data_IF_041150109493
#
_entry.id   IF_041150109493
#
_cell.length_a   1.000
_cell.length_b   1.000
_cell.length_c   1.000
_cell.angle_alpha   90.00
_cell.angle_beta   90.00
_cell.angle_gamma   90.00
#
_symmetry.space_group_name_H-M   'P 1'
#
loop_
_entity.id
_entity.type
_entity.pdbx_description
1 polymer ?
#
# COMPACT_ATOMS: atom_id res chain seq x y z
N UNK A 1 -6.99 6.60 -20.80
CA UNK A 1 -7.70 6.16 -22.41
C UNK A 1 -7.38 6.42 -23.70
N UNK A 2 -6.78 5.87 -24.69
CA UNK A 2 -6.19 6.17 -26.15
C UNK A 2 -7.51 5.51 -27.09
N UNK A 3 -7.73 7.06 -27.73
CA UNK A 3 -8.86 7.06 -28.59
C UNK A 3 -8.88 6.74 -30.35
N UNK A 4 -7.15 6.32 -30.48
CA UNK A 4 -6.78 6.37 -31.87
C UNK A 4 -6.60 4.77 -32.19
N UNK A 5 -6.54 4.53 -33.09
CA UNK A 5 -6.30 3.17 -33.51
C UNK A 5 -4.61 2.80 -33.98
N UNK A 6 -4.75 1.57 -34.22
CA UNK A 6 -3.12 1.60 -34.56
C UNK A 6 -2.79 2.12 -35.94
N UNK A 7 -1.61 2.35 -36.20
CA UNK A 7 -0.95 3.01 -37.09
C UNK A 7 -1.37 4.80 -36.93
N UNK A 8 -2.66 4.77 -36.11
CA UNK A 8 -2.68 6.36 -36.39
C UNK A 8 -1.55 7.54 -35.83
N UNK A 9 -1.57 8.97 -36.21
CA UNK A 9 -0.71 9.71 -35.90
C UNK A 9 -0.12 9.54 -34.36
N UNK A 10 -1.43 9.60 -33.19
CA UNK A 10 -1.46 8.93 -31.92
C UNK A 10 -1.47 7.22 -31.58
N UNK A 11 -0.54 6.74 -32.37
CA UNK A 11 -0.78 5.33 -32.40
C UNK A 11 -0.75 4.51 -31.21
N UNK A 12 -2.15 4.12 -31.19
CA UNK A 12 -2.26 2.76 -29.78
C UNK A 12 -1.36 2.03 -30.04
N UNK A 13 -0.40 1.17 -30.83
CA UNK A 13 0.31 0.30 -31.16
C UNK A 13 1.66 0.93 -30.35
N UNK A 14 1.70 1.86 -30.38
CA UNK A 14 3.19 2.89 -29.39
C UNK A 14 2.86 3.16 -27.84
N UNK A 15 1.59 3.83 -27.90
CA UNK A 15 1.08 4.28 -26.47
C UNK A 15 0.71 3.39 -25.58
N UNK A 16 0.32 2.33 -25.66
CA UNK A 16 -0.67 0.92 -25.34
C UNK A 16 0.79 0.36 -24.23
N UNK A 17 1.76 0.24 -25.24
CA UNK A 17 2.89 -0.73 -24.83
C UNK A 17 4.09 0.40 -23.84
N UNK A 18 3.68 1.74 -23.93
CA UNK A 18 4.44 2.88 -23.41
C UNK A 18 3.86 2.55 -21.61
N UNK A 19 2.60 2.77 -21.51
CA UNK A 19 1.66 2.56 -19.94
C UNK A 19 1.85 1.30 -19.69
N UNK A 20 2.22 0.42 -20.65
CA UNK A 20 2.97 -1.38 -19.76
C UNK A 20 3.60 -0.86 -18.99
N UNK A 21 4.71 -0.24 -19.66
CA UNK A 21 6.22 -0.15 -18.91
C UNK A 21 5.98 0.93 -17.83
N UNK A 22 5.04 1.78 -17.79
CA UNK A 22 4.83 2.59 -16.49
C UNK A 22 4.15 2.11 -15.54
N UNK A 23 3.50 1.38 -15.88
CA UNK A 23 2.82 0.32 -14.50
C UNK A 23 3.62 -0.66 -13.84
N UNK A 24 4.23 -1.17 -15.24
CA UNK A 24 5.45 -2.02 -14.09
C UNK A 24 6.51 -1.50 -13.26
N UNK A 25 6.64 -0.34 -13.94
CA UNK A 25 7.97 0.40 -12.97
C UNK A 25 6.62 0.54 -11.51
N UNK A 26 6.18 0.91 -11.32
CA UNK A 26 5.06 1.55 -10.40
C UNK A 26 4.90 -0.08 -9.42
N UNK A 27 4.51 -0.94 -10.05
CA UNK A 27 4.27 -2.60 -9.58
C UNK A 27 2.55 -2.30 -9.68
N UNK A 28 1.96 -1.66 -10.59
CA UNK A 28 0.12 -1.20 -10.76
C UNK A 28 -0.47 -1.91 -11.94
N UNK A 29 -1.56 -2.60 -12.17
CA UNK A 29 -1.77 -2.73 -13.21
C UNK A 29 -2.34 -1.55 -14.00
N UNK A 30 -2.73 -1.73 -15.37
CA UNK A 30 -3.20 -0.63 -15.98
C UNK A 30 -4.34 -1.59 -16.81
N UNK A 31 -5.40 -0.67 -17.58
CA UNK A 31 -6.29 -1.33 -18.24
C UNK A 31 -6.36 -0.05 -19.17
N UNK A 32 -6.17 -0.27 -20.86
CA UNK A 32 -6.38 0.51 -21.47
C UNK A 32 -7.49 0.56 -22.25
N UNK A 33 -8.42 1.99 -21.57
CA UNK A 33 -9.35 1.88 -22.57
C UNK A 33 -9.34 2.77 -24.00
N UNK A 34 -10.41 1.71 -24.61
CA UNK A 34 -10.60 1.99 -25.85
C UNK A 34 -11.72 2.64 -26.18
N UNK A 35 -11.69 3.73 -27.32
CA UNK A 35 -12.73 4.24 -27.92
C UNK A 35 -13.90 3.78 -28.67
N UNK A 36 -14.82 3.03 -28.28
CA UNK A 36 -15.62 2.17 -29.36
C UNK A 36 -17.09 3.39 -29.55
N UNK A 37 -16.83 4.24 -29.90
CA UNK A 37 -17.92 4.71 -30.72
C UNK A 37 -18.19 5.28 -31.57
N UNK A 38 -17.52 4.91 -32.46
CA UNK A 38 -17.47 5.06 -33.89
C UNK A 38 -18.42 3.60 -34.77
N UNK A 39 -18.45 2.78 -33.91
CA UNK A 39 -19.29 1.72 -34.47
C UNK A 39 -21.03 1.82 -34.52
N UNK A 40 -20.86 1.80 -35.68
CA UNK A 40 -22.41 2.45 -36.23
C UNK A 40 -23.25 1.35 -36.47
N UNK A 41 -24.26 1.23 -36.88
CA UNK A 41 -25.07 -0.35 -37.23
C UNK A 41 -24.83 -1.07 -39.02
N UNK A 42 -23.44 -0.09 -39.16
CA UNK A 42 -22.71 -0.17 -40.96
C UNK A 42 -21.39 -0.18 -40.44
N UNK A 43 -21.18 -0.99 -39.22
CA UNK A 43 -19.58 -1.53 -39.10
C UNK A 43 -18.95 -2.00 -39.82
N UNK A 44 -17.67 -2.07 -40.36
CA UNK A 44 -17.01 -3.16 -40.81
C UNK A 44 -16.64 -4.38 -40.22
N UNK A 45 -16.44 -5.42 -41.12
CA UNK A 45 -15.30 -6.20 -40.43
C UNK A 45 -14.19 -6.13 -39.91
N UNK A 46 -13.17 -4.91 -40.94
CA UNK A 46 -12.29 -4.37 -40.92
C UNK A 46 -11.58 -3.61 -39.45
N UNK A 47 -13.13 -2.91 -39.14
CA UNK A 47 -13.18 -2.01 -37.53
C UNK A 47 -13.21 -2.91 -36.65
N UNK A 48 -14.23 -4.21 -36.40
CA UNK A 48 -14.35 -4.92 -35.57
C UNK A 48 -13.29 -5.35 -35.24
N UNK A 49 -12.41 -6.06 -36.53
CA UNK A 49 -10.84 -6.59 -36.16
C UNK A 49 -10.09 -5.56 -35.55
N UNK A 50 -9.90 -4.43 -35.55
CA UNK A 50 -9.14 -3.37 -35.15
C UNK A 50 -9.20 -3.08 -33.89
N UNK A 51 -10.39 -3.58 -33.64
CA UNK A 51 -10.51 -3.57 -31.83
C UNK A 51 -10.40 -5.00 -31.09
N UNK A 52 -10.14 -5.90 -31.98
CA UNK A 52 -9.55 -7.37 -31.62
C UNK A 52 -7.68 -7.07 -31.29
N UNK A 53 -7.57 -6.70 -32.82
CA UNK A 53 -5.77 -6.51 -32.87
C UNK A 53 -5.62 -5.51 -31.35
N UNK A 54 -6.20 -4.60 -31.72
CA UNK A 54 -6.16 -3.65 -30.10
C UNK A 54 -5.88 -4.34 -28.92
N UNK A 55 -6.86 -5.36 -28.72
CA UNK A 55 -7.16 -5.93 -27.36
C UNK A 55 -6.13 -7.33 -27.19
N UNK A 56 -5.51 -8.00 -28.54
CA UNK A 56 -4.39 -8.76 -28.08
C UNK A 56 -3.16 -8.07 -28.16
N UNK A 57 -2.88 -6.85 -28.75
CA UNK A 57 -1.27 -5.92 -28.34
C UNK A 57 -1.82 -5.83 -26.93
N UNK A 58 -2.62 -5.21 -26.25
CA UNK A 58 -2.98 -5.04 -25.34
C UNK A 58 -2.16 -6.23 -24.11
N UNK A 59 -2.65 -7.19 -24.25
CA UNK A 59 -2.16 -8.87 -24.28
C UNK A 59 -0.93 -8.93 -23.95
N UNK A 60 -0.51 -8.80 -25.67
CA UNK A 60 0.96 -9.46 -25.75
C UNK A 60 1.86 -8.04 -24.64
N UNK A 61 1.45 -7.16 -24.89
CA UNK A 61 2.38 -6.13 -23.81
C UNK A 61 2.52 -5.71 -22.77
N UNK A 62 1.33 -6.40 -21.73
CA UNK A 62 0.77 -6.24 -20.58
C UNK A 62 2.00 -6.79 -20.08
N UNK A 63 2.54 -6.35 -19.16
CA UNK A 63 4.03 -7.13 -18.51
C UNK A 63 3.61 -7.44 -16.97
N UNK A 64 2.42 -7.74 -16.30
CA UNK A 64 1.88 -8.01 -14.82
C UNK A 64 0.93 -8.69 -15.19
N UNK A 65 0.95 -9.59 -16.13
CA UNK A 65 -0.01 -10.91 -16.48
C UNK A 65 -1.52 -10.16 -16.21
N UNK A 66 -1.57 -8.86 -16.10
CA UNK A 66 -2.86 -8.55 -16.01
C UNK A 66 -3.82 -7.68 -16.92
N UNK A 67 -3.77 -8.66 -18.08
CA UNK A 67 -3.69 -7.72 -19.03
C UNK A 67 -5.67 -7.15 -19.59
N UNK A 68 -5.60 -6.44 -19.51
CA UNK A 68 -7.60 -5.70 -19.62
C UNK A 68 -7.89 -4.90 -20.45
N UNK A 69 -8.96 -4.84 -20.61
CA UNK A 69 -9.46 -3.78 -21.61
C UNK A 69 -10.79 -2.57 -21.24
N UNK A 70 -10.74 -1.75 -21.18
CA UNK A 70 -12.18 -0.80 -20.79
C UNK A 70 -12.76 -0.66 -22.05
N UNK A 71 -13.92 -0.93 -22.70
CA UNK A 71 -14.81 -0.76 -23.57
C UNK A 71 -16.05 0.39 -23.32
N UNK A 72 -15.58 1.91 -23.75
CA UNK A 72 -16.46 3.04 -23.37
C UNK A 72 -17.03 3.44 -24.33
N UNK A 73 -18.26 3.57 -24.58
CA UNK A 73 -19.37 2.98 -23.62
C UNK A 73 -19.88 1.56 -24.28
N UNK A 74 -20.37 1.09 -23.40
CA UNK A 74 -21.02 0.01 -23.23
C UNK A 74 -22.35 -0.05 -24.42
N UNK A 75 -22.62 0.88 -24.29
CA UNK A 75 -23.74 0.93 -25.66
C UNK A 75 -23.25 0.91 -26.68
N UNK A 76 -22.22 0.91 -27.30
CA UNK A 76 -21.75 1.05 -28.32
C UNK A 76 -21.37 -1.11 -28.51
N UNK A 77 -21.31 -1.89 -27.73
CA UNK A 77 -20.30 -2.88 -27.93
C UNK A 77 -21.59 -3.98 -27.89
N UNK A 78 -22.85 -3.63 -27.63
CA UNK A 78 -24.10 -4.36 -28.15
C UNK A 78 -24.42 -4.05 -29.40
N UNK A 79 -23.98 -2.83 -29.85
CA UNK A 79 -25.16 -2.02 -31.16
C UNK A 79 -25.12 -3.25 -31.95
N UNK A 80 -26.26 -3.44 -32.55
CA UNK A 80 -26.89 -4.20 -33.78
C UNK A 80 -27.27 -4.06 -35.16
N UNK A 81 -26.49 -4.26 -36.10
CA UNK A 81 -26.90 -3.82 -36.96
C UNK A 81 -27.14 -5.14 -38.28
N UNK A 82 -26.78 -5.05 -39.58
CA UNK A 82 -26.55 -6.28 -40.97
C UNK A 82 -25.44 -7.63 -40.22
N UNK A 83 -24.71 -6.99 -39.20
CA UNK A 83 -23.60 -7.86 -39.03
C UNK A 83 -23.34 -8.33 -37.16
N UNK A 84 -22.89 -9.14 -36.74
CA UNK A 84 -22.68 -9.63 -35.45
C UNK A 84 -21.58 -8.32 -34.81
N UNK A 85 -22.68 -8.20 -33.47
CA UNK A 85 -21.77 -7.14 -32.98
C UNK A 85 -20.17 -7.07 -32.18
N UNK A 86 -20.04 -5.91 -31.83
CA UNK A 86 -18.11 -6.07 -31.20
C UNK A 86 -18.40 -6.98 -29.94
N UNK A 87 -19.01 -7.13 -29.01
CA UNK A 87 -20.02 -8.05 -28.21
C UNK A 87 -19.38 -9.77 -28.35
N UNK A 88 -20.63 -9.83 -29.72
CA UNK A 88 -20.31 -11.52 -29.89
C UNK A 88 -18.63 -11.73 -31.02
N UNK A 89 -18.30 -10.43 -31.58
CA UNK A 89 -16.78 -11.13 -32.54
C UNK A 89 -16.17 -11.09 -31.39
N UNK A 90 -15.94 -10.21 -30.28
CA UNK A 90 -15.01 -10.76 -29.17
C UNK A 90 -14.83 -11.66 -28.25
N UNK A 91 -15.88 -11.93 -28.45
CA UNK A 91 -16.45 -13.36 -27.36
C UNK A 91 -16.05 -14.36 -28.45
N UNK A 92 -16.06 -14.48 -29.97
CA UNK A 92 -15.68 -15.32 -30.57
C UNK A 92 -13.86 -15.37 -31.29
N UNK A 93 -13.43 -14.03 -30.60
CA UNK A 93 -11.96 -14.00 -30.75
C UNK A 93 -11.47 -13.86 -29.25
N UNK A 94 -11.04 -12.64 -28.70
CA UNK A 94 -10.27 -12.63 -27.59
C UNK A 94 -10.98 -13.10 -26.27
N UNK A 95 -11.90 -12.84 -26.29
CA UNK A 95 -12.54 -13.40 -24.84
C UNK A 95 -13.19 -14.72 -25.03
N UNK A 96 -12.48 -15.79 -25.83
CA UNK A 96 -13.07 -17.25 -25.89
C UNK A 96 -13.21 -17.72 -24.92
N UNK A 97 -12.82 -17.55 -23.55
CA UNK A 97 -12.50 -18.38 -22.43
C UNK A 97 -12.82 -17.45 -21.53
N UNK A 98 -13.46 -18.22 -20.38
CA UNK A 98 -13.46 -17.60 -18.72
C UNK A 98 -12.04 -16.86 -18.88
N UNK A 99 -11.84 -15.77 -17.71
CA UNK A 99 -10.85 -15.34 -16.94
C UNK A 99 -10.98 -15.18 -15.47
N UNK A 100 -10.00 -14.99 -14.83
CA UNK A 100 -10.22 -14.99 -13.42
C UNK A 100 -9.60 -13.37 -13.09
N UNK A 101 -10.32 -12.49 -12.12
CA UNK A 101 -9.61 -11.46 -11.72
C UNK A 101 -7.81 -11.76 -11.44
N UNK A 102 -7.13 -10.50 -12.14
CA UNK A 102 -5.60 -10.87 -12.26
C UNK A 102 -5.18 -10.66 -10.36
N UNK A 103 -4.06 -11.53 -9.94
CA UNK A 103 -3.55 -10.92 -8.51
C UNK A 103 -2.91 -9.89 -8.83
N UNK A 104 -3.35 -8.89 -7.16
CA UNK A 104 -3.14 -7.86 -6.84
C UNK A 104 -1.85 -8.16 -6.02
N UNK A 105 -0.31 -7.48 -6.94
CA UNK A 105 0.81 -8.28 -6.08
C UNK A 105 1.12 -7.37 -5.13
N UNK A 106 0.92 -6.05 -5.23
CA UNK A 106 1.21 -4.87 -4.23
C UNK A 106 -0.32 -4.83 -3.43
N UNK A 107 -1.14 -5.74 -3.08
CA UNK A 107 -1.95 -6.16 -1.99
C UNK A 107 -1.32 -7.74 -1.44
N UNK A 108 -1.44 -7.42 0.23
CA UNK A 108 -1.56 -8.46 0.69
C UNK A 108 -2.73 -9.60 0.77
N UNK A 109 -2.13 -10.92 0.16
CA UNK A 109 -2.93 -11.92 -0.23
C UNK A 109 -3.74 -12.61 1.02
N UNK A 110 -4.57 -13.44 1.25
CA UNK A 110 -4.86 -14.43 2.16
C UNK A 110 -5.16 -15.93 1.80
N UNK A 111 -4.20 -17.06 1.91
CA UNK A 111 -4.21 -18.31 1.88
C UNK A 111 -5.11 -18.55 3.21
N UNK A 112 -6.46 -19.31 3.15
CA UNK A 112 -6.90 -19.89 4.33
C UNK A 112 -6.76 -21.68 4.35
N UNK A 113 -6.06 -21.74 3.42
CA UNK A 113 -5.54 -23.22 3.04
C UNK A 113 -7.04 -23.56 2.09
N UNK A 114 -6.93 -24.88 1.89
CA UNK A 114 -7.60 -25.73 0.42
C UNK A 114 -9.21 -25.91 1.31
N UNK A 115 -9.94 -26.03 0.40
CA UNK A 115 -11.72 -25.96 0.90
C UNK A 115 -11.59 -27.59 1.61
N UNK A 116 -12.66 -28.03 2.32
CA UNK A 116 -12.51 -29.17 2.91
C UNK A 116 -14.02 -29.94 2.56
N UNK A 117 -13.79 -31.20 2.66
CA UNK A 117 -15.27 -32.00 2.51
C UNK A 117 -15.93 -31.81 0.41
N UNK A 118 -15.11 -31.62 -0.04
CA UNK A 118 -15.25 -31.92 -1.24
C UNK A 118 -16.08 -33.10 -1.82
N UNK A 119 -17.42 -32.67 -2.47
CA UNK A 119 -18.09 -33.72 -2.27
C UNK A 119 -18.91 -33.30 -3.74
N UNK A 120 -19.24 -34.71 -4.58
CA UNK A 120 -20.25 -33.69 -5.84
C UNK A 120 -21.48 -34.70 -5.49
N UNK A 121 -22.85 -33.98 -5.51
CA UNK A 121 -23.92 -34.50 -5.33
C UNK A 121 -25.08 -34.11 -6.05
N UNK A 122 -25.53 -35.10 -6.18
CA UNK A 122 -26.84 -34.78 -7.62
C UNK A 122 -25.97 -34.12 -9.28
N UNK A 123 -26.02 -32.56 -9.41
CA UNK A 123 -25.58 -32.00 -10.22
C UNK A 123 -24.63 -30.97 -9.62
N UNK A 124 -24.35 -30.84 -8.53
CA UNK A 124 -23.43 -30.19 -7.92
C UNK A 124 -22.18 -30.39 -6.92
N UNK A 125 -21.10 -29.63 -7.12
CA UNK A 125 -20.13 -30.00 -6.56
C UNK A 125 -20.77 -28.96 -4.58
N UNK A 126 -20.31 -29.18 -3.93
CA UNK A 126 -20.13 -28.82 -2.56
C UNK A 126 -18.97 -29.00 -1.57
N UNK A 127 -18.92 -27.95 -0.85
CA UNK A 127 -17.56 -28.45 0.04
C UNK A 127 -17.87 -27.33 1.03
N UNK A 128 -17.12 -27.58 2.42
CA UNK A 128 -16.53 -26.58 3.47
C UNK A 128 -15.71 -25.46 2.95
N UNK A 129 -16.43 -24.36 3.19
CA UNK A 129 -14.95 -22.52 2.33
C UNK A 129 -14.86 -22.28 3.30
N UNK A 130 -14.40 -21.20 3.26
CA UNK A 130 -13.54 -20.30 4.00
C UNK A 130 -14.47 -18.62 3.58
N UNK A 131 -14.46 -18.01 5.22
CA UNK A 131 -15.37 -16.61 4.86
C UNK A 131 -14.18 -15.38 3.84
N UNK A 132 -14.80 -14.63 3.39
CA UNK A 132 -14.16 -13.47 2.90
C UNK A 132 -13.46 -13.66 0.93
N UNK A 133 -13.57 -15.37 0.33
CA UNK A 133 -13.38 -15.76 -0.56
C UNK A 133 -13.89 -15.99 -1.72
N UNK A 134 -13.53 -16.19 -2.62
CA UNK A 134 -14.68 -16.95 -3.90
C UNK A 134 -13.53 -18.63 -4.51
N UNK A 135 -14.59 -19.00 -5.37
CA UNK A 135 -14.01 -20.27 -5.61
C UNK A 135 -14.02 -20.66 -6.99
N UNK A 136 -12.90 -20.94 -7.26
CA UNK A 136 -12.78 -21.76 -8.94
C UNK A 136 -13.04 -23.05 -9.02
N UNK A 137 -13.92 -23.30 -9.97
CA UNK A 137 -14.49 -24.41 -9.71
C UNK A 137 -13.63 -24.99 -11.75
N UNK A 138 -12.94 -26.42 -11.65
CA UNK A 138 -12.51 -27.10 -12.77
C UNK A 138 -13.21 -28.39 -12.95
N UNK A 139 -13.47 -28.32 -14.58
CA UNK A 139 -13.80 -30.18 -14.82
C UNK A 139 -12.43 -30.14 -15.76
N UNK A 140 -12.27 -31.29 -16.00
CA UNK A 140 -10.67 -32.05 -16.56
C UNK A 140 -11.56 -33.71 -16.63
N UNK A 141 -10.97 -33.94 -17.89
CA UNK A 141 -11.22 -35.44 -18.30
C UNK A 141 -10.69 -36.56 -17.57
N UNK A 142 -11.44 -37.24 -17.52
CA UNK A 142 -11.32 -38.41 -16.39
C UNK A 142 -10.34 -39.08 -16.52
N UNK A 143 -9.77 -39.55 -17.82
CA UNK A 143 -8.49 -40.00 -17.99
C UNK A 143 -7.45 -38.91 -17.90
N UNK A 144 -7.28 -38.14 -17.76
CA UNK A 144 -6.32 -37.20 -17.65
C UNK A 144 -5.54 -37.32 -15.84
N UNK A 145 -4.17 -37.39 -15.97
CA UNK A 145 -3.28 -37.51 -15.25
C UNK A 145 -3.22 -36.22 -14.29
N UNK A 146 -4.24 -36.33 -12.57
CA UNK A 146 -4.25 -35.76 -12.30
C UNK A 146 -2.95 -34.69 -11.60
N UNK A 147 -2.04 -35.40 -11.70
CA UNK A 147 -0.45 -34.51 -11.46
C UNK A 147 0.02 -33.75 -12.83
N UNK A 148 -0.58 -33.83 -13.48
CA UNK A 148 -0.88 -32.67 -14.51
C UNK A 148 -1.45 -31.19 -14.71
N UNK A 149 -2.48 -31.70 -13.93
CA UNK A 149 -3.45 -30.51 -13.55
C UNK A 149 -2.96 -29.32 -12.74
N UNK A 150 -2.34 -28.24 -13.60
CA UNK A 150 -1.93 -27.11 -13.21
C UNK A 150 -3.34 -25.87 -13.37
N UNK A 151 -4.41 -25.45 -13.35
CA UNK A 151 -5.62 -24.90 -13.36
C UNK A 151 -5.55 -24.63 -14.93
N UNK A 152 -5.26 -25.43 -15.53
CA UNK A 152 -5.46 -24.79 -16.80
C UNK A 152 -6.73 -23.96 -17.54
N UNK A 153 -6.76 -23.24 -18.18
CA UNK A 153 -7.96 -21.84 -18.57
C UNK A 153 -8.95 -23.26 -19.53
N UNK A 154 -8.49 -23.67 -20.08
CA UNK A 154 -9.60 -25.04 -20.88
C UNK A 154 -10.80 -25.78 -19.82
N UNK A 155 -10.19 -25.82 -19.03
CA UNK A 155 -11.08 -26.92 -17.75
C UNK A 155 -11.51 -25.91 -16.83
N UNK A 156 -11.28 -24.71 -17.10
CA UNK A 156 -11.93 -23.29 -15.64
C UNK A 156 -13.83 -23.74 -16.39
N UNK A 157 -14.27 -23.74 -15.39
CA UNK A 157 -15.99 -23.69 -15.23
C UNK A 157 -15.94 -22.63 -15.29
N UNK A 158 -15.62 -21.90 -13.88
CA UNK A 158 -15.80 -20.52 -13.76
C UNK A 158 -15.76 -20.19 -12.21
N UNK A 159 -16.07 -19.43 -11.76
CA UNK A 159 -16.39 -19.09 -10.33
C UNK A 159 -17.40 -18.99 -9.39
N UNK A 160 -17.26 -19.71 -8.18
CA UNK A 160 -18.48 -19.48 -7.31
C UNK A 160 -18.19 -18.10 -5.88
N UNK A 161 -19.21 -18.14 -5.39
CA UNK A 161 -19.08 -16.65 -4.56
C UNK A 161 -19.66 -17.68 -3.29
N UNK A 162 -20.45 -19.28 -3.17
CA UNK A 162 -21.18 -20.18 -2.51
C UNK A 162 -20.07 -20.84 -2.45
N UNK A 163 -20.64 -22.05 -1.44
CA UNK A 163 -19.74 -23.42 -1.29
C UNK A 163 -19.89 -24.59 -1.86
N UNK A 164 -21.18 -24.10 -3.18
CA UNK A 164 -21.57 -25.17 -4.25
C UNK A 164 -21.60 -24.38 -5.51
N UNK A 165 -21.26 -25.65 -6.49
CA UNK A 165 -21.21 -25.12 -7.56
C UNK A 165 -22.17 -26.31 -8.67
N UNK A 166 -23.14 -25.61 -9.63
CA UNK A 166 -23.58 -26.40 -10.54
C UNK A 166 -22.95 -26.78 -11.72
N UNK A 167 -22.75 -28.19 -11.93
CA UNK A 167 -22.13 -28.70 -12.79
C UNK A 167 -22.85 -28.73 -13.77
N UNK A 168 -22.43 -27.50 -14.95
CA UNK A 168 -23.02 -27.78 -16.53
C UNK A 168 -23.31 -28.91 -17.31
N UNK A 169 -23.81 -29.55 -17.91
CA UNK A 169 -24.33 -31.26 -18.70
C UNK A 169 -23.85 -31.66 -19.38
N UNK A 170 -22.84 -30.78 -20.12
CA UNK A 170 -21.91 -31.81 -21.00
C UNK A 170 -20.46 -31.44 -20.08
N UNK A 171 -20.41 -31.45 -18.85
CA UNK A 171 -19.44 -31.43 -17.80
C UNK A 171 -19.48 -32.31 -16.78
N UNK A 172 -20.65 -33.59 -16.65
CA UNK A 172 -21.37 -34.25 -15.54
C UNK A 172 -20.97 -35.50 -16.00
N UNK A 173 -20.49 -35.69 -17.14
CA UNK A 173 -19.99 -37.69 -17.21
C UNK A 173 -18.51 -37.77 -17.60
N UNK A 174 -17.86 -38.23 -17.23
CA UNK A 174 -16.59 -38.72 -17.70
C UNK A 174 -15.04 -37.21 -17.96
N UNK A 175 -15.45 -36.78 -16.29
CA UNK A 175 -14.57 -35.71 -16.00
C UNK A 175 -14.38 -35.80 -14.56
N UNK A 176 -13.40 -35.52 -14.13
CA UNK A 176 -12.83 -34.97 -12.60
C UNK A 176 -13.14 -33.66 -12.19
N UNK A 177 -13.02 -33.16 -10.91
CA UNK A 177 -13.34 -32.01 -10.52
C UNK A 177 -12.57 -31.40 -9.61
N UNK A 178 -11.97 -30.07 -9.94
CA UNK A 178 -11.35 -29.39 -8.56
C UNK A 178 -11.98 -27.99 -8.53
N UNK A 179 -11.59 -27.27 -7.60
CA UNK A 179 -12.19 -26.61 -6.51
C UNK A 179 -10.50 -25.89 -5.76
N UNK A 180 -10.16 -24.78 -6.11
CA UNK A 180 -9.10 -23.53 -5.35
C UNK A 180 -10.08 -22.63 -4.55
N UNK A 181 -9.45 -22.25 -3.91
CA UNK A 181 -10.00 -20.85 -2.99
C UNK A 181 -9.13 -19.89 -3.67
N UNK A 182 -9.88 -18.81 -3.90
CA UNK A 182 -9.49 -17.62 -4.78
C UNK A 182 -9.86 -16.29 -3.67
N UNK A 183 -8.50 -15.85 -3.68
CA UNK A 183 -9.03 -14.41 -2.69
C UNK A 183 -9.59 -13.12 -2.98
N UNK A 184 -9.77 -12.25 -2.01
CA UNK A 184 -10.21 -10.94 -2.67
C UNK A 184 -9.01 -10.37 -3.46
N UNK A 185 -7.77 -10.65 -3.93
CA UNK A 185 -6.54 -9.91 -4.51
C UNK A 185 -6.25 -10.76 -5.35
N UNK A 186 -7.04 -12.10 -5.50
CA UNK A 186 -6.90 -12.24 -7.51
C UNK A 186 -5.72 -13.69 -6.76
N UNK A 187 -5.27 -14.02 -5.82
CA UNK A 187 -4.38 -15.21 -5.93
C UNK A 187 -5.31 -16.81 -5.62
N UNK A 188 -5.25 -17.48 -6.70
CA UNK A 188 -5.73 -18.32 -6.35
C UNK A 188 -4.84 -19.52 -6.01
N UNK A 189 -5.21 -20.35 -5.24
CA UNK A 189 -4.24 -21.54 -4.21
C UNK A 189 -4.60 -22.87 -4.70
N UNK A 190 -3.94 -23.79 -3.94
CA UNK A 190 -3.80 -25.06 -4.38
C UNK A 190 -5.36 -25.82 -4.42
N UNK A 191 -5.35 -26.72 -5.91
CA UNK A 191 -6.70 -26.92 -5.86
C UNK A 191 -7.08 -28.60 -5.13
N UNK A 192 -8.39 -28.16 -4.91
CA UNK A 192 -8.59 -29.96 -3.92
C UNK A 192 -9.34 -30.98 -5.22
N UNK A 193 -8.89 -31.70 -5.47
CA UNK A 193 -9.39 -32.37 -6.19
C UNK A 193 -10.71 -33.37 -5.60
N UNK A 194 -11.50 -33.84 -6.02
CA UNK A 194 -12.62 -34.51 -5.62
C UNK A 194 -12.08 -36.16 -5.51
N UNK A 195 -11.31 -36.37 -6.25
CA UNK A 195 -11.16 -37.80 -6.72
C UNK A 195 -9.66 -38.28 -5.79
N UNK A 196 -9.04 -37.71 -4.76
CA UNK A 196 -7.39 -38.00 -3.90
C UNK A 196 -7.94 -37.39 -2.76
N UNK A 197 -7.16 -38.28 -1.84
CA UNK A 197 -7.09 -38.14 -0.76
C UNK A 197 -6.21 -36.81 -0.58
N UNK A 198 -6.30 -36.53 1.07
CA UNK A 198 -5.56 -34.93 1.72
C UNK A 198 -5.40 -35.98 3.21
N UNK A 199 -4.67 -35.20 4.12
CA UNK A 199 -3.78 -35.84 4.89
C UNK A 199 -4.28 -34.62 5.94
N UNK A 200 -4.24 -34.74 6.64
CA UNK A 200 -4.52 -33.20 8.00
C UNK A 200 -3.53 -33.21 8.59
N UNK A 201 -2.89 -32.00 8.73
CA UNK A 201 -1.37 -31.25 9.27
C UNK A 201 -2.29 -31.23 11.09
N UNK A 202 -1.11 -31.45 11.35
CA UNK A 202 -1.38 -31.00 13.14
C UNK A 202 -1.17 -29.06 13.46
N UNK A 203 -1.95 -28.79 14.35
CA UNK A 203 -1.80 -27.85 14.56
C UNK A 203 0.07 -27.48 15.05
N UNK A 204 0.00 -26.14 14.76
CA UNK A 204 1.86 -25.97 15.26
C UNK A 204 1.13 -25.53 16.90
N UNK A 205 2.41 -25.70 17.20
CA UNK A 205 2.60 -25.48 18.88
C UNK A 205 3.23 -24.50 19.14
N UNK A 206 2.47 -23.24 19.41
CA UNK A 206 3.10 -21.83 19.39
C UNK A 206 4.29 -21.89 20.66
N UNK A 207 5.61 -21.49 20.76
CA UNK A 207 6.95 -21.37 22.22
C UNK A 207 6.89 -20.51 22.43
N UNK A 208 6.93 -19.51 21.39
CA UNK A 208 7.36 -17.93 21.75
C UNK A 208 6.61 -16.67 20.85
N UNK A 209 6.16 -15.70 21.57
CA UNK A 209 6.17 -15.41 23.00
C UNK A 209 5.13 -16.35 23.55
N UNK A 210 5.57 -15.98 24.66
CA UNK A 210 4.62 -16.47 25.75
C UNK A 210 2.81 -15.77 25.78
N UNK A 211 1.38 -16.46 25.74
CA UNK A 211 0.71 -16.36 25.66
C UNK A 211 0.51 -14.83 26.64
N UNK A 212 0.03 -13.99 26.31
CA UNK A 212 -0.34 -12.19 26.74
C UNK A 212 1.14 -11.75 27.65
N UNK A 213 1.98 -11.71 26.83
CA UNK A 213 3.60 -11.05 27.00
C UNK A 213 3.45 -9.71 26.15
N UNK A 214 4.55 -8.68 26.88
CA UNK A 214 4.44 -7.73 26.96
C UNK A 214 5.88 -7.60 26.41
N UNK A 215 6.40 -7.79 25.30
CA UNK A 215 7.90 -7.91 24.94
C UNK A 215 8.27 -6.26 23.99
N UNK A 216 9.47 -6.14 24.13
CA UNK A 216 10.21 -5.50 23.66
C UNK A 216 10.43 -5.53 22.25
N UNK A 217 10.72 -5.55 21.22
CA UNK A 217 11.40 -5.51 19.94
C UNK A 217 12.78 -5.32 19.44
N UNK A 218 13.59 -6.30 19.09
CA UNK A 218 13.10 -7.58 18.11
C UNK A 218 13.13 -8.35 19.05
N UNK A 219 12.28 -9.20 18.54
CA UNK A 219 11.63 -10.72 19.24
C UNK A 219 10.88 -11.37 18.27
N UNK A 220 10.95 -12.67 18.50
CA UNK A 220 10.85 -13.81 17.01
C UNK A 220 9.72 -14.84 17.64
N UNK A 221 8.78 -14.80 17.06
CA UNK A 221 7.78 -15.68 16.75
C UNK A 221 8.04 -16.88 16.74
N UNK A 222 8.28 -17.85 17.30
CA UNK A 222 8.89 -19.48 17.23
C UNK A 222 7.48 -20.26 17.60
N UNK A 223 7.84 -21.65 17.21
CA UNK A 223 6.84 -22.80 17.24
C UNK A 223 7.39 -24.38 16.87
N UNK A 224 6.40 -25.54 17.20
CA UNK A 224 7.17 -26.80 16.81
C UNK A 224 6.55 -26.79 15.73
N UNK A 225 7.79 -27.47 15.11
CA UNK A 225 8.23 -27.95 13.55
C UNK A 225 6.49 -28.85 13.52
N UNK A 226 6.00 -28.71 12.76
CA UNK A 226 4.90 -29.93 12.16
C UNK A 226 5.56 -30.76 11.40
N UNK A 227 5.11 -32.45 11.40
CA UNK A 227 5.61 -33.56 10.22
C UNK A 227 4.64 -33.23 9.37
N UNK A 228 5.42 -32.87 7.82
CA UNK A 228 4.63 -33.05 6.89
C UNK A 228 4.65 -31.56 6.38
N UNK A 229 4.42 -30.89 7.09
CA UNK A 229 4.63 -29.08 6.69
C UNK A 229 5.87 -28.50 5.64
N UNK A 230 5.47 -28.12 4.96
CA UNK A 230 6.45 -27.73 4.04
C UNK A 230 6.16 -26.55 4.32
N UNK A 231 5.58 -25.29 4.30
CA UNK A 231 5.84 -23.75 4.70
C UNK A 231 5.10 -23.37 6.45
N UNK A 232 4.94 -22.37 6.69
CA UNK A 232 4.21 -21.64 7.60
C UNK A 232 3.95 -20.57 7.13
N UNK A 233 2.53 -19.90 7.87
CA UNK A 233 1.80 -18.68 7.46
C UNK A 233 1.91 -18.48 9.25
N UNK A 234 2.48 -17.54 9.30
CA UNK A 234 2.39 -16.53 10.84
C UNK A 234 1.15 -15.32 10.34
N UNK A 235 0.50 -15.22 11.09
CA UNK A 235 -0.57 -13.63 10.79
C UNK A 235 -1.02 -13.01 12.25
N UNK A 236 -0.76 -11.75 11.92
CA UNK A 236 -1.17 -10.83 13.16
C UNK A 236 -2.49 -10.52 12.99
N UNK A 237 -3.16 -9.72 14.17
CA UNK A 237 -4.82 -9.18 13.81
C UNK A 237 -4.75 -8.88 14.71
N UNK A 238 -5.66 -7.47 15.18
CA UNK A 238 -6.14 -7.08 16.52
C UNK A 238 -7.25 -7.25 16.77
N UNK A 239 -7.64 -8.60 16.24
CA UNK A 239 -8.97 -9.29 16.97
C UNK A 239 -8.49 -10.94 17.07
N UNK A 240 -8.87 -11.40 17.91
CA UNK A 240 -9.44 -12.92 18.24
C UNK A 240 -9.96 -13.75 16.82
N UNK A 241 -10.64 -13.09 16.12
CA UNK A 241 -11.72 -13.98 15.10
C UNK A 241 -10.39 -13.78 13.66
N UNK A 242 -9.53 -13.21 13.68
CA UNK A 242 -8.56 -12.53 12.61
C UNK A 242 -9.59 -12.86 11.25
N UNK A 243 -10.40 -11.37 11.32
CA UNK A 243 -11.45 -11.17 10.42
C UNK A 243 -11.59 -9.32 9.96
N UNK A 244 -10.89 -8.75 9.38
CA UNK A 244 -9.71 -9.16 8.25
C UNK A 244 -8.27 -9.51 8.96
N UNK A 245 -7.55 -10.57 9.24
CA UNK A 245 -5.89 -10.13 9.57
C UNK A 245 -4.81 -9.16 9.08
N UNK A 246 -4.47 -8.26 10.07
CA UNK A 246 -3.73 -7.20 10.02
C UNK A 246 -2.45 -7.21 8.87
N UNK A 247 -1.63 -8.23 9.15
CA UNK A 247 -0.34 -8.44 8.19
C UNK A 247 0.02 -10.18 8.36
N UNK A 248 0.69 -10.65 7.21
CA UNK A 248 0.88 -12.05 7.03
C UNK A 248 2.79 -12.20 6.82
N UNK A 249 3.08 -13.24 7.21
CA UNK A 249 4.16 -13.70 6.65
C UNK A 249 4.53 -15.08 6.59
N UNK A 250 4.84 -16.07 5.22
CA UNK A 250 5.24 -17.37 4.85
C UNK A 250 6.73 -17.65 5.06
N UNK A 251 6.92 -18.78 5.91
CA UNK A 251 8.35 -19.02 5.65
C UNK A 251 8.36 -20.86 5.93
N UNK A 252 9.79 -20.93 5.51
CA UNK A 252 9.96 -22.58 5.65
C UNK A 252 10.56 -22.72 7.14
N UNK A 253 10.93 -21.83 8.09
CA UNK A 253 11.49 -21.91 9.21
C UNK A 253 10.15 -21.93 10.36
N UNK A 254 10.63 -22.48 11.42
CA UNK A 254 9.84 -22.39 12.69
C UNK A 254 10.05 -21.28 13.62
N UNK A 255 10.50 -20.19 12.70
CA UNK A 255 10.64 -18.68 13.21
C UNK A 255 10.77 -17.79 12.68
N UNK A 256 9.67 -17.19 13.23
CA UNK A 256 10.35 -15.32 12.56
C UNK A 256 10.16 -14.10 13.38
N UNK A 257 10.96 -13.23 12.51
CA UNK A 257 11.44 -11.92 13.79
C UNK A 257 10.58 -10.94 13.22
N UNK A 258 9.65 -10.45 14.53
CA UNK A 258 9.21 -9.29 14.62
C UNK A 258 9.12 -8.04 13.75
N UNK A 259 10.42 -7.59 13.31
CA UNK A 259 11.01 -6.36 12.21
C UNK A 259 10.57 -6.89 11.05
N UNK A 260 9.86 -8.71 10.31
CA UNK A 260 9.26 -8.71 9.34
C UNK A 260 7.86 -7.81 9.06
N UNK A 261 7.53 -7.81 10.50
CA UNK A 261 5.99 -7.06 10.33
C UNK A 261 5.86 -5.55 10.86
N UNK A 262 5.33 -5.22 9.23
CA UNK A 262 5.31 -3.33 9.59
C UNK A 262 3.85 -2.61 9.95
N UNK A 263 3.13 -3.81 10.57
CA UNK A 263 1.58 -3.46 11.74
C UNK A 263 1.83 -3.72 13.00
N UNK A 264 2.68 -4.22 13.57
CA UNK A 264 2.81 -3.92 14.78
C UNK A 264 2.40 -2.61 15.53
N UNK A 265 2.12 -3.20 16.98
CA UNK A 265 1.35 -1.45 17.76
C UNK A 265 1.78 -1.35 18.53
N UNK A 266 2.65 -0.48 18.81
CA UNK A 266 3.20 -0.25 20.60
C UNK A 266 2.77 -0.39 21.28
N UNK A 267 2.71 -0.87 22.41
CA UNK A 267 1.78 -1.33 23.67
C UNK A 267 0.55 -1.17 23.15
N UNK A 268 0.14 -1.43 22.50
CA UNK A 268 -1.67 -2.30 21.76
C UNK A 268 -1.26 -3.79 21.78
N UNK A 269 -2.84 -5.06 22.72
CA UNK A 269 -2.93 -5.92 22.25
C UNK A 269 -3.07 -6.25 20.70
N UNK A 270 -2.43 -7.29 21.01
CA UNK A 270 -2.76 -7.99 19.11
C UNK A 270 -2.62 -9.50 19.16
N UNK A 271 -3.07 -10.29 18.18
CA UNK A 271 -2.88 -11.96 18.19
C UNK A 271 -2.34 -11.80 17.08
N UNK A 272 -1.84 -13.39 17.41
CA UNK A 272 -0.77 -13.57 16.34
C UNK A 272 -1.41 -15.44 16.40
N UNK A 273 -1.05 -16.14 15.27
CA UNK A 273 -1.38 -17.22 15.27
C UNK A 273 -0.26 -17.95 13.88
N UNK A 274 -0.20 -19.18 13.63
CA UNK A 274 0.59 -19.99 12.83
C UNK A 274 -0.31 -21.05 12.25
N UNK A 275 -0.10 -20.93 10.77
CA UNK A 275 -0.89 -21.89 9.83
C UNK A 275 0.30 -22.62 8.92
N UNK A 276 0.46 -24.04 9.24
CA UNK A 276 0.86 -25.25 9.12
C UNK A 276 0.47 -25.41 7.56
N UNK A 277 1.16 -25.51 6.80
CA UNK A 277 1.05 -25.70 4.61
C UNK A 277 1.28 -26.31 4.24
N UNK A 278 1.02 -27.50 3.81
CA UNK A 278 1.32 -28.59 2.59
C UNK A 278 0.95 -29.16 1.21
N UNK A 279 1.12 -29.28 0.38
CA UNK A 279 0.83 -30.05 -0.55
C UNK A 279 0.09 -31.25 -0.47
N UNK A 280 -1.30 -31.44 -0.72
CA UNK A 280 -1.91 -32.57 -0.39
C UNK A 280 -2.94 -33.07 0.69
N UNK A 281 -2.25 -31.60 1.94
CA UNK A 281 -2.75 -31.78 3.14
C UNK A 281 -3.80 -30.25 3.59
N UNK A 282 -4.66 -30.76 4.26
CA UNK A 282 -5.27 -29.62 4.44
C UNK A 282 -4.45 -28.94 6.11
N UNK A 283 -4.24 -27.53 6.41
CA UNK A 283 -4.09 -26.58 6.82
C UNK A 283 -4.22 -27.32 8.32
N UNK A 284 -2.69 -27.33 9.07
CA UNK A 284 -3.02 -27.16 10.83
C UNK A 284 -3.06 -25.72 11.14
N UNK A 285 -3.66 -25.20 11.91
CA UNK A 285 -4.31 -23.88 12.65
C UNK A 285 -3.82 -24.14 13.96
N UNK A 286 -2.88 -23.31 14.55
CA UNK A 286 -2.15 -23.04 15.65
C UNK A 286 -3.08 -22.28 16.87
N UNK A 287 -3.23 -22.44 18.12
CA UNK A 287 -4.50 -21.51 19.22
C UNK A 287 -4.05 -19.90 18.62
N UNK A 288 -4.91 -19.64 18.77
CA UNK A 288 -4.44 -18.21 19.02
C UNK A 288 -3.69 -17.43 20.53
N UNK A 289 -2.84 -16.49 19.93
CA UNK A 289 -1.90 -16.31 21.03
C UNK A 289 -1.96 -14.44 20.86
N UNK A 290 -2.48 -14.17 22.19
CA UNK A 290 -2.45 -12.81 22.74
C UNK A 290 -0.92 -12.40 22.64
N UNK A 291 -0.08 -11.01 23.11
CA UNK A 291 0.75 -10.35 22.91
C UNK A 291 0.58 -8.78 22.88
N UNK A 292 1.48 -7.96 23.47
CA UNK A 292 1.42 -6.68 23.69
C UNK A 292 2.98 -5.91 23.47
N UNK A 293 3.09 -5.96 22.43
CA UNK A 293 4.64 -5.35 21.46
C UNK A 293 4.79 -4.27 21.97
N UNK A 294 6.24 -4.09 22.39
CA UNK A 294 7.07 -2.71 22.99
C UNK A 294 7.75 -2.25 21.69
N UNK A 295 7.34 -1.42 20.78
CA UNK A 295 7.80 -0.77 19.30
C UNK A 295 8.75 0.33 19.32
N UNK A 296 10.14 0.84 19.26
CA UNK A 296 11.10 1.77 19.07
C UNK A 296 9.71 2.78 18.37
N UNK A 297 9.50 3.68 19.51
CA UNK A 297 8.60 4.62 18.88
C UNK A 297 8.60 5.85 20.07
N UNK A 298 8.49 7.03 19.46
CA UNK A 298 8.55 8.41 19.72
C UNK A 298 7.89 8.92 20.68
N UNK A 299 7.85 8.97 22.00
CA UNK A 299 6.42 9.30 22.64
C UNK A 299 6.18 10.92 23.01
N UNK A 300 7.08 11.74 22.50
CA UNK A 300 6.71 13.06 22.48
C UNK A 300 8.27 14.14 21.26
N UNK A 301 7.73 14.63 20.44
CA UNK A 301 6.27 15.31 20.13
C UNK A 301 5.48 14.01 19.89
N UNK A 302 3.95 14.33 20.14
CA UNK A 302 3.10 12.89 20.15
C UNK A 302 2.61 13.28 18.15
N UNK A 303 2.24 12.21 17.49
CA UNK A 303 2.22 12.48 16.43
C UNK A 303 0.76 12.65 15.95
N UNK A 304 0.58 14.42 15.40
CA UNK A 304 -0.16 15.34 14.65
C UNK A 304 0.17 16.22 16.20
N UNK A 305 0.98 16.86 16.72
CA UNK A 305 1.05 17.66 17.81
C UNK A 305 0.63 19.08 17.02
N UNK A 306 0.63 19.93 17.65
CA UNK A 306 0.42 21.31 17.34
C UNK A 306 0.82 22.31 18.00
N UNK A 307 1.57 23.78 17.92
CA UNK A 307 1.55 24.89 18.60
C UNK A 307 2.99 23.99 19.32
N UNK A 308 3.98 23.59 18.86
CA UNK A 308 5.23 23.53 19.74
C UNK A 308 6.43 24.44 19.65
N UNK A 309 6.98 24.66 20.72
CA UNK A 309 8.06 25.33 21.00
C UNK A 309 8.97 24.97 19.61
N UNK A 310 10.26 25.95 19.01
CA UNK A 310 10.94 25.23 18.52
C UNK A 310 12.44 24.90 19.14
N UNK A 311 12.33 25.06 20.42
CA UNK A 311 13.23 24.04 21.09
C UNK A 311 12.26 23.19 22.01
N UNK A 312 12.38 22.04 22.22
CA UNK A 312 11.89 20.91 23.28
C UNK A 312 12.63 19.83 23.16
N UNK A 313 12.74 19.13 24.78
CA UNK A 313 13.37 17.47 24.74
C UNK A 313 12.56 16.65 24.32
N UNK A 314 12.72 16.12 23.11
CA UNK A 314 12.24 14.87 22.11
C UNK A 314 12.33 13.70 23.30
N UNK A 315 11.30 12.77 23.37
CA UNK A 315 11.33 11.22 24.29
C UNK A 315 10.53 10.50 23.28
N UNK A 316 11.86 9.22 23.23
CA UNK A 316 10.94 7.69 22.47
C UNK A 316 11.28 6.94 23.66
N UNK A 317 10.69 5.81 23.22
CA UNK A 317 11.26 4.44 23.77
C UNK A 317 11.96 3.91 23.54
N UNK A 318 13.34 3.31 23.97
CA UNK A 318 14.15 2.56 23.46
C UNK A 318 14.47 0.94 23.36
N UNK A 319 13.38 0.58 23.60
CA UNK A 319 12.82 -1.11 24.11
C UNK A 319 13.51 -1.86 24.72
N UNK A 320 13.96 -1.16 25.78
CA UNK A 320 14.43 -1.61 27.18
C UNK A 320 15.85 -1.98 27.21
N UNK A 321 16.56 -1.18 26.24
CA UNK A 321 18.02 -0.87 26.10
C UNK A 321 18.78 0.19 26.15
N UNK A 322 19.88 0.24 26.93
CA UNK A 322 20.92 1.29 26.85
C UNK A 322 21.63 1.60 25.80
N UNK A 323 20.86 1.40 24.32
CA UNK A 323 22.40 1.53 23.34
C UNK A 323 22.10 2.45 22.71
N UNK A 324 22.68 3.06 21.87
CA UNK A 324 22.61 4.80 21.41
C UNK A 324 21.64 4.84 20.41
N UNK A 325 20.75 5.82 20.70
CA UNK A 325 19.57 5.41 19.51
C UNK A 325 19.76 7.09 18.74
N UNK A 326 18.98 6.93 17.51
CA UNK A 326 19.76 8.76 16.56
C UNK A 326 18.12 8.90 16.52
N UNK A 327 17.88 10.63 16.49
CA UNK A 327 16.93 10.90 16.22
C UNK A 327 17.18 11.63 15.48
N UNK A 328 16.39 11.30 14.84
CA UNK A 328 16.43 12.58 13.45
C UNK A 328 14.84 13.33 13.12
N UNK A 329 15.35 14.44 12.51
CA UNK A 329 13.97 15.73 12.08
C UNK A 329 14.27 16.16 10.83
N UNK A 330 13.14 15.89 10.39
CA UNK A 330 12.92 16.27 8.70
C UNK A 330 12.24 17.01 8.26
N UNK A 331 11.88 17.76 7.09
CA UNK A 331 10.47 18.46 6.23
C UNK A 331 9.57 18.04 5.59
N UNK A 332 10.27 16.62 5.99
CA UNK A 332 9.45 15.93 4.78
C UNK A 332 9.13 14.37 5.82
N UNK A 333 8.20 13.73 4.92
CA UNK A 333 7.93 12.09 5.69
C UNK A 333 9.33 10.98 5.13
N UNK A 334 9.90 11.58 4.10
CA UNK A 334 10.79 10.18 3.44
C UNK A 334 12.15 10.46 4.13
N UNK A 335 12.49 11.37 4.84
CA UNK A 335 13.39 12.14 5.39
C UNK A 335 14.64 12.72 4.48
N UNK A 336 13.98 13.04 3.30
CA UNK A 336 15.52 13.34 2.32
C UNK A 336 16.27 14.59 2.76
N UNK A 337 15.82 15.46 3.63
CA UNK A 337 16.34 16.64 4.06
C UNK A 337 16.33 16.72 5.79
N UNK A 338 17.34 15.95 6.28
CA UNK A 338 17.48 15.83 7.64
C UNK A 338 17.73 17.27 8.50
N UNK A 339 17.18 18.27 8.79
CA UNK A 339 17.65 19.58 9.72
C UNK A 339 18.12 19.12 11.05
N UNK A 340 17.76 18.13 11.96
CA UNK A 340 18.53 17.94 13.44
C UNK A 340 19.00 16.24 13.45
N UNK A 341 20.20 15.71 13.73
CA UNK A 341 20.66 14.83 13.90
C UNK A 341 21.20 14.63 15.07
N UNK A 342 20.91 13.80 16.32
CA UNK A 342 21.22 13.92 17.56
C UNK A 342 21.73 12.38 17.89
N UNK A 343 22.40 11.88 19.12
CA UNK A 343 22.34 10.43 19.67
C UNK A 343 21.82 10.96 21.21
N UNK A 344 21.54 9.89 21.82
CA UNK A 344 21.16 9.14 22.89
C UNK A 344 20.85 7.61 23.29
N UNK A 345 21.34 7.65 24.36
CA UNK A 345 21.36 6.59 25.68
C UNK A 345 20.22 6.51 26.62
N UNK A 346 19.60 7.38 26.86
CA UNK A 346 18.44 7.54 27.54
C UNK A 346 16.84 7.75 27.11
N UNK A 347 16.94 7.52 25.69
CA UNK A 347 15.17 7.21 25.05
C UNK A 347 15.41 9.70 25.32
N UNK A 348 15.86 10.49 25.77
CA UNK A 348 15.85 11.55 24.89
C UNK A 348 16.46 12.42 25.10
N UNK A 349 16.26 13.55 23.87
CA UNK A 349 17.20 14.26 23.30
C UNK A 349 16.94 15.43 23.31
N UNK A 350 17.52 17.03 23.81
CA UNK A 350 17.23 18.08 23.56
C UNK A 350 17.09 18.55 22.54
N UNK A 351 16.11 18.69 21.65
CA UNK A 351 16.48 20.27 19.87
C UNK A 351 16.85 21.26 20.36
N UNK A 352 17.94 21.52 20.05
CA UNK A 352 18.49 22.57 20.22
C UNK A 352 17.30 23.51 19.67
N UNK A 353 17.13 25.05 19.87
CA UNK A 353 16.49 26.60 19.38
C UNK A 353 16.89 26.82 17.97
N UNK A 354 16.78 27.55 16.99
CA UNK A 354 16.86 28.18 15.74
C UNK A 354 17.33 26.67 14.77
N UNK A 355 16.86 25.57 14.82
CA UNK A 355 16.92 24.41 13.92
C UNK A 355 15.92 24.36 13.67
N UNK A 356 14.35 24.36 14.39
CA UNK A 356 13.52 24.14 13.72
C UNK A 356 12.58 25.93 13.20
N UNK A 357 12.38 25.92 12.05
CA UNK A 357 11.55 27.44 11.85
C UNK A 357 10.36 27.30 12.81
N UNK A 358 10.03 28.05 13.20
CA UNK A 358 8.26 28.71 13.97
C UNK A 358 7.67 28.35 12.94
N UNK A 359 6.34 27.95 13.36
CA UNK A 359 5.47 27.71 12.42
C UNK A 359 5.32 26.26 11.05
N UNK A 360 6.57 25.89 11.26
CA UNK A 360 6.79 24.51 9.73
C UNK A 360 6.25 23.68 10.32
N UNK A 361 5.81 22.56 9.53
CA UNK A 361 6.04 21.47 9.34
C UNK A 361 7.01 20.54 9.48
N UNK A 362 7.03 19.28 10.87
CA UNK A 362 8.39 18.33 10.64
C UNK A 362 7.94 17.07 10.91
N UNK A 363 8.61 15.90 10.84
CA UNK A 363 8.85 14.79 10.83
C UNK A 363 9.68 14.74 11.99
N UNK A 364 10.03 13.81 12.65
CA UNK A 364 10.75 12.96 13.88
C UNK A 364 11.10 12.02 13.81
N UNK A 365 11.92 10.62 13.31
CA UNK A 365 11.95 9.41 13.61
C UNK A 365 13.30 8.92 14.19
N UNK A 366 13.12 8.05 15.16
CA UNK A 366 14.02 7.23 15.49
C UNK A 366 14.97 6.05 15.07
N UNK A 367 16.16 6.03 15.63
CA UNK A 367 16.61 5.03 15.21
C UNK A 367 17.42 4.04 16.37
N UNK A 368 17.60 2.86 15.71
CA UNK A 368 18.37 1.82 17.09
C UNK A 368 18.94 0.69 16.66
N UNK A 369 19.89 0.34 16.90
CA UNK A 369 20.72 -0.70 16.12
C UNK A 369 20.84 -1.57 17.49
N UNK A 370 20.12 -2.78 17.43
CA UNK A 370 20.05 -3.70 18.81
C UNK A 370 20.00 -5.10 18.26
N UNK A 371 20.42 -6.05 19.29
CA UNK A 371 20.85 -7.52 18.85
C UNK A 371 21.18 -7.82 16.73
N UNK A 372 21.65 -6.69 16.92
CA UNK A 372 22.23 -6.78 15.68
C UNK A 372 21.28 -6.51 14.29
N UNK A 373 20.21 -5.77 14.35
CA UNK A 373 19.37 -5.41 13.74
C UNK A 373 18.82 -3.87 13.99
N UNK A 374 18.78 -3.15 12.81
CA UNK A 374 18.24 -1.49 13.18
C UNK A 374 16.54 -1.62 12.91
N UNK A 375 16.26 -0.76 14.07
CA UNK A 375 14.99 -0.43 14.37
C UNK A 375 14.72 0.85 13.89
N UNK A 376 13.36 1.46 12.91
CA UNK A 376 13.01 2.42 12.79
C UNK A 376 11.54 2.68 13.30
N UNK A 377 11.58 4.02 14.32
CA UNK A 377 10.05 4.12 14.44
C UNK A 377 9.66 4.86 13.20
N UNK A 378 7.89 4.41 13.37
CA UNK A 378 6.86 5.43 12.68
C UNK A 378 7.63 6.82 12.99
N UNK A 379 7.43 7.48 11.96
CA UNK A 379 7.71 9.28 12.00
C UNK A 379 6.40 9.90 12.77
N UNK A 380 6.59 10.77 13.90
CA UNK A 380 6.13 11.25 14.14
C UNK A 380 5.54 13.33 13.50
N UNK A 381 4.42 13.32 13.27
CA UNK A 381 5.07 14.32 12.64
C UNK A 381 4.20 15.65 13.38
N UNK A 382 4.78 16.45 13.36
CA UNK A 382 4.32 17.97 14.47
C UNK A 382 4.48 19.35 14.02
N UNK A 383 3.70 20.73 14.58
CA UNK A 383 4.07 21.46 13.92
C UNK A 383 4.37 22.47 15.13
N UNK A 384 5.38 24.12 14.85
CA UNK A 384 5.69 24.46 15.86
C UNK A 384 4.96 25.52 15.59
N UNK A 385 4.70 26.34 16.83
CA UNK A 385 4.72 27.48 17.20
C UNK A 385 4.67 28.87 16.06
N UNK A 386 3.67 29.44 15.56
CA UNK A 386 4.63 30.56 14.72
C UNK A 386 4.92 31.14 15.86
N UNK A 387 5.80 31.84 15.82
CA UNK A 387 6.55 33.60 16.62
C UNK A 387 6.42 34.55 15.59
N UNK A 388 6.59 35.80 16.36
CA UNK A 388 6.26 36.83 15.80
C UNK A 388 7.61 36.89 14.65
N UNK A 389 7.44 37.49 13.66
CA UNK A 389 8.43 37.99 12.83
C UNK A 389 9.74 38.37 13.73
N UNK A 390 11.45 38.00 13.44
CA UNK A 390 12.42 38.24 13.50
C UNK A 390 12.80 39.71 13.09
N UNK A 391 12.72 40.99 12.82
CA UNK A 391 13.80 41.67 12.58
C UNK A 391 15.73 41.53 12.68
N UNK A 392 15.99 41.09 11.80
CA UNK A 392 17.27 41.27 11.56
C UNK A 392 17.90 42.36 11.59
N UNK A 393 17.52 44.09 10.71
CA UNK A 393 18.01 44.98 10.97
C UNK A 393 16.89 46.09 10.73
N UNK A 394 17.20 47.08 12.10
CA UNK A 394 17.42 46.82 13.17
C UNK A 394 17.35 45.89 13.93
N UNK A 395 18.18 45.69 14.79
CA UNK A 395 18.13 45.04 15.97
C UNK A 395 17.59 45.63 17.27
N UNK A 396 16.73 45.49 18.55
CA UNK A 396 16.57 46.19 19.20
C UNK A 396 17.12 46.97 20.07
N UNK A 397 17.27 48.44 19.89
CA UNK A 397 18.01 49.63 20.94
C UNK A 397 19.23 49.75 19.89
N UNK A 398 19.23 48.87 19.19
CA UNK A 398 20.38 49.23 17.73
C UNK A 398 20.75 50.66 17.12
N UNK A 399 22.04 50.91 16.73
CA UNK A 399 21.76 51.54 15.68
C UNK A 399 21.43 51.51 14.24
N UNK A 400 20.54 52.19 13.56
CA UNK A 400 20.26 52.01 12.35
C UNK A 400 21.34 53.41 11.64
N UNK A 401 21.84 53.11 10.60
CA UNK A 401 22.94 53.27 9.10
C UNK A 401 21.76 54.43 8.45
N UNK A 402 22.78 54.92 7.81
CA UNK A 402 21.72 55.43 6.20
C UNK A 402 21.85 54.58 5.33
N UNK A 403 23.05 53.50 5.46
CA UNK A 403 23.38 52.80 4.32
C UNK A 403 22.16 51.46 4.21
N UNK A 404 21.83 51.42 5.78
CA UNK A 404 21.25 49.60 5.96
C UNK A 404 19.60 49.71 5.10
N UNK A 405 19.07 48.59 4.54
CA UNK A 405 18.03 48.30 4.73
C UNK A 405 17.11 47.84 6.07
N UNK A 406 15.97 47.78 6.25
CA UNK A 406 15.70 46.85 6.80
C UNK A 406 15.03 45.71 6.59
N UNK A 407 15.64 44.62 7.21
CA UNK A 407 15.77 43.44 7.19
C UNK A 407 14.89 42.46 7.88
N UNK A 408 14.06 41.73 7.85
CA UNK A 408 13.23 40.36 8.27
C UNK A 408 13.95 39.57 7.96
N UNK A 409 14.11 38.30 9.49
CA UNK A 409 14.45 36.96 8.90
C UNK A 409 13.08 36.30 7.96
N UNK A 410 12.99 35.42 6.90
CA UNK A 410 12.72 35.03 6.31
C UNK A 410 11.43 33.73 7.04
N UNK A 411 10.55 33.21 6.59
CA UNK A 411 9.50 32.30 7.54
C UNK A 411 8.83 31.55 6.32
N UNK A 412 8.89 30.12 5.74
CA UNK A 412 8.39 29.69 4.89
C UNK A 412 7.48 29.21 4.44
N UNK A 413 6.27 30.06 5.83
CA UNK A 413 4.95 29.85 6.19
C UNK A 413 4.44 31.35 5.84
N UNK A 414 5.42 32.17 5.65
CA UNK A 414 4.24 33.67 5.54
C UNK A 414 4.67 33.46 3.95
N UNK A 415 3.24 34.47 3.32
CA UNK A 415 3.17 34.83 2.16
C UNK A 415 3.87 36.38 1.83
N UNK A 416 3.56 37.38 3.34
CA UNK A 416 4.13 38.49 2.90
C UNK A 416 4.21 39.00 4.15
N UNK A 417 5.15 39.86 4.33
CA UNK A 417 5.40 40.60 5.80
C UNK A 417 4.76 42.20 5.45
N UNK A 418 4.82 42.93 6.50
CA UNK A 418 4.41 44.51 6.45
C UNK A 418 5.40 45.08 7.45
N UNK A 419 6.33 45.99 7.13
CA UNK A 419 7.04 46.63 7.70
C UNK A 419 6.86 48.11 7.53
N UNK A 420 6.58 48.61 9.05
CA UNK A 420 6.00 49.58 9.31
C UNK A 420 6.74 50.45 9.92
N UNK A 421 7.48 52.00 10.21
CA UNK A 421 8.44 52.99 10.44
C UNK A 421 7.46 53.94 10.74
N UNK A 422 7.76 54.69 11.91
CA UNK A 422 6.74 55.40 12.62
C UNK A 422 7.97 56.67 13.67
N UNK A 423 7.32 57.67 13.46
CA UNK A 423 8.26 58.65 14.17
C UNK A 423 7.40 58.82 15.83
N UNK A 424 6.11 57.70 15.88
CA UNK A 424 5.64 57.89 17.32
C UNK A 424 5.29 56.57 17.80
N UNK A 425 5.68 56.66 19.30
CA UNK A 425 5.27 55.06 20.28
C UNK A 425 3.42 55.03 19.74
N UNK A 426 3.25 55.88 19.54
CA UNK A 426 1.44 55.83 19.89
C UNK A 426 0.55 55.92 18.59
N UNK A 427 0.92 56.38 17.82
CA UNK A 427 0.32 56.86 16.33
C UNK A 427 0.38 56.85 15.26
N UNK A 428 0.17 55.33 14.65
CA UNK A 428 0.78 54.95 13.46
C UNK A 428 0.01 55.41 12.32
N UNK A 429 -0.66 56.61 12.38
CA UNK A 429 -1.46 56.67 11.46
C UNK A 429 -0.88 57.38 9.97
N UNK A 430 -1.73 58.49 9.76
CA UNK A 430 -0.82 58.59 7.91
C UNK A 430 0.82 58.79 8.21
N UNK A 431 1.23 59.03 9.30
CA UNK A 431 2.73 59.24 8.97
C UNK A 431 3.73 58.49 9.27
N UNK A 432 3.56 57.61 8.21
CA UNK A 432 4.38 56.07 8.69
C UNK A 432 4.72 55.78 7.19
N UNK A 433 5.56 54.96 7.12
CA UNK A 433 6.11 54.15 6.22
C UNK A 433 6.00 52.88 6.56
N UNK A 434 5.41 52.18 5.35
CA UNK A 434 4.48 50.93 4.99
C UNK A 434 5.17 50.47 3.86
N UNK A 435 6.07 49.24 3.86
CA UNK A 435 6.33 48.04 2.75
C UNK A 435 6.01 46.94 3.12
N UNK A 436 5.12 46.53 2.12
CA UNK A 436 4.91 44.80 1.75
C UNK A 436 5.98 44.20 1.70
N UNK A 437 6.98 43.01 2.25
CA UNK A 437 7.84 42.34 2.13
C UNK A 437 7.30 40.65 1.65
N UNK A 438 8.57 40.16 0.85
CA UNK A 438 8.19 38.83 0.44
C UNK A 438 9.41 38.07 0.75
N UNK A 439 9.15 36.42 0.69
CA UNK A 439 10.78 35.85 0.89
C UNK A 439 11.66 35.81 -0.17
N UNK A 440 11.27 36.19 -1.15
CA UNK A 440 12.21 36.13 -2.13
C UNK A 440 13.03 38.26 -2.32
N UNK A 441 12.31 38.46 -1.01
CA UNK A 441 12.49 40.25 -1.27
C UNK A 441 12.35 39.83 0.48
N UNK A 442 13.37 39.79 1.29
CA UNK A 442 13.15 40.18 3.13
C UNK A 442 14.07 41.37 3.17
N UNK A 443 13.54 42.20 2.49
CA UNK A 443 14.22 43.99 2.79
C UNK A 443 13.77 45.23 2.29
N UNK A 444 13.80 45.71 2.83
CA UNK A 444 13.20 47.37 1.72
C UNK A 444 13.63 47.41 0.60
N UNK A 445 12.79 48.14 -0.49
CA UNK A 445 13.47 48.27 -1.43
C UNK A 445 14.63 49.64 -1.45
N UNK A 446 14.56 50.05 -0.52
CA UNK A 446 15.17 51.80 0.03
C UNK A 446 15.89 51.29 1.07
N UNK A 447 17.40 52.14 1.25
CA UNK A 447 18.03 52.52 2.53
C UNK A 447 17.70 53.29 3.65
N UNK A 448 17.93 53.15 4.87
CA UNK A 448 17.23 53.89 5.56
C UNK A 448 17.30 55.65 5.41
N UNK A 449 18.34 55.99 4.67
CA UNK A 449 18.19 57.80 4.00
C UNK A 449 16.99 57.87 3.60
N UNK A 450 16.66 56.80 3.12
CA UNK A 450 15.79 57.38 1.64
C UNK A 450 14.50 57.04 1.90
N UNK A 451 13.93 56.43 3.38
CA UNK A 451 12.90 56.38 4.16
C UNK A 451 12.06 57.62 4.30
N UNK A 452 10.61 57.68 3.80
CA UNK A 452 10.49 59.19 4.56
C UNK A 452 9.01 58.97 5.20
N UNK A 453 8.96 59.22 6.24
CA UNK A 453 7.99 59.36 7.40
C UNK A 453 7.23 60.81 6.95
N UNK A 454 5.73 60.23 6.58
CA UNK A 454 4.80 61.55 6.23
C UNK A 454 4.26 62.00 7.36
#
# INVERSE_FOLDING_TARGET
>A
QVYWHIGATADFGKITPWWGRVAEKFGRHVFISHSISDITSNATAGLLNEYVDEVELTRDTNKQNAPGSIFYSCKYLYRMGSKPSLARKLLSTSYARPALPPMMPWKEGFNPGPVQNLEHSGNNLTWTGHEGVRYTVYAFPATMNQATFTRQVEYLLGMSYETTFTIPEEYRDDYQYAVCVLDRVGNEYDPVLLTLDYDQLDAPVLTAPEAGAEIDTPFNFEWQAVEGAADYTVEICDNENFTPALERVTTTATTVSSVQFTKLRHQAQQYWRVQANAPRHFSGLSEVRPITPKLLTITYPEDGATGMNTTFTAQWYTVGTDEEATLEIATDDTFAQILFSGTSTTGELLVPDDILEAGGTFYARVRLTTQGVELISLPARFTTTQQPVKMLVPQAGGVLLPTDFLEVKPQSWALSYTIEISASETTWGRTRFSEKLTNEQPATDYPASEIKLG
#
